data_IF_540031726937
#
_entry.id   IF_540031726937
#
_cell.length_a   1.000
_cell.length_b   1.000
_cell.length_c   1.000
_cell.angle_alpha   90.00
_cell.angle_beta   90.00
_cell.angle_gamma   90.00
#
_symmetry.space_group_name_H-M   'P 1'
#
loop_
_entity.id
_entity.type
_entity.pdbx_description
1 polymer ?
#
# COMPACT_ATOMS: atom_id res chain seq x y z
N UNK A 1 -14.21 30.17 2.48
CA UNK A 1 -12.68 30.75 2.43
C UNK A 1 -11.84 30.40 3.11
N UNK A 2 -11.45 29.61 4.05
CA UNK A 2 -10.52 28.93 4.95
C UNK A 2 -10.06 27.55 4.28
N UNK A 3 -11.31 26.62 3.73
CA UNK A 3 -11.13 25.41 3.37
C UNK A 3 -10.03 25.54 2.14
N UNK A 4 -10.69 26.38 1.14
CA UNK A 4 -9.73 26.41 0.09
C UNK A 4 -7.77 26.85 0.15
N UNK A 5 -7.88 27.59 1.26
CA UNK A 5 -6.14 28.08 1.75
C UNK A 5 -5.83 26.99 2.38
N UNK A 6 -6.40 25.95 2.96
CA UNK A 6 -5.75 24.34 3.52
C UNK A 6 -5.61 23.58 2.48
N UNK A 7 -6.16 23.46 1.22
CA UNK A 7 -6.07 22.96 0.28
C UNK A 7 -4.76 23.04 -0.78
N UNK A 8 -4.84 24.48 -1.04
CA UNK A 8 -3.87 24.89 -1.68
C UNK A 8 -2.58 24.68 -0.69
N UNK A 9 -2.15 24.82 0.24
CA UNK A 9 -1.29 24.77 1.35
C UNK A 9 -0.65 23.19 1.09
N UNK A 10 -1.96 22.26 1.57
CA UNK A 10 -1.60 21.03 1.48
C UNK A 10 -1.13 20.38 -0.31
N UNK A 11 -1.86 21.33 -1.25
CA UNK A 11 -1.27 21.03 -2.30
C UNK A 11 -0.01 21.16 -3.11
N UNK A 12 0.61 22.32 -2.28
CA UNK A 12 1.95 22.81 -2.52
C UNK A 12 3.12 22.05 -1.67
N UNK A 13 2.94 21.28 -0.46
CA UNK A 13 3.45 20.46 0.34
C UNK A 13 3.36 18.97 0.67
N UNK A 14 2.08 18.36 -0.35
CA UNK A 14 1.59 16.96 0.30
C UNK A 14 2.48 16.06 -0.06
N UNK A 15 3.75 16.04 -0.22
CA UNK A 15 5.12 14.98 0.02
C UNK A 15 5.40 15.32 1.57
N UNK A 16 5.43 16.40 2.24
CA UNK A 16 5.91 16.46 3.38
C UNK A 16 4.42 15.98 4.16
N UNK A 17 3.58 16.29 4.00
CA UNK A 17 2.30 16.17 4.92
C UNK A 17 1.64 15.18 4.98
N UNK A 18 1.88 14.20 3.72
CA UNK A 18 2.03 12.57 3.82
C UNK A 18 3.09 11.98 3.87
N UNK A 19 4.43 12.22 4.12
CA UNK A 19 5.43 11.72 5.18
C UNK A 19 5.12 11.69 6.54
N UNK A 20 4.75 12.78 6.87
CA UNK A 20 4.63 13.27 8.85
C UNK A 20 3.46 12.35 8.62
N UNK A 21 2.04 12.34 8.16
CA UNK A 21 0.97 11.21 8.68
C UNK A 21 1.40 9.82 8.58
N UNK A 22 2.10 9.59 7.50
CA UNK A 22 2.35 8.30 7.21
C UNK A 22 3.45 7.62 8.05
N UNK A 23 4.78 8.94 8.87
CA UNK A 23 5.53 8.62 9.73
C UNK A 23 4.76 8.38 11.35
N UNK A 24 3.60 9.36 11.42
CA UNK A 24 3.11 9.38 12.46
C UNK A 24 2.27 8.03 12.70
N UNK A 25 1.79 7.45 11.52
CA UNK A 25 1.13 6.22 11.91
C UNK A 25 1.67 5.22 12.40
N UNK A 26 2.66 4.92 11.44
CA UNK A 26 4.57 3.94 11.42
C UNK A 26 4.90 3.97 13.18
N UNK A 27 5.23 5.21 13.33
CA UNK A 27 5.39 5.57 14.84
C UNK A 27 4.64 5.27 15.76
N UNK A 28 3.48 5.26 15.48
CA UNK A 28 2.45 4.89 16.70
C UNK A 28 1.94 3.72 16.96
N UNK A 29 1.72 2.96 15.73
CA UNK A 29 2.47 1.24 15.24
C UNK A 29 3.49 0.30 16.40
N UNK A 30 4.70 1.44 15.86
CA UNK A 30 5.75 0.84 16.65
C UNK A 30 5.90 0.98 18.18
N UNK A 31 5.18 1.96 18.72
CA UNK A 31 5.15 2.46 20.30
C UNK A 31 3.76 1.46 21.12
N UNK A 32 2.58 1.08 19.76
CA UNK A 32 1.47 0.03 20.61
C UNK A 32 2.18 -1.59 20.76
N UNK A 33 2.80 -1.84 19.57
CA UNK A 33 3.18 -3.28 18.83
C UNK A 33 4.26 -3.49 19.46
N UNK A 34 5.53 -2.52 19.30
CA UNK A 34 6.57 -3.07 20.23
C UNK A 34 7.70 -2.22 18.38
N UNK A 35 8.98 -2.38 18.77
CA UNK A 35 9.98 -2.23 17.75
C UNK A 35 10.46 -3.37 17.08
N UNK A 36 10.58 -4.57 17.49
CA UNK A 36 10.88 -5.94 16.93
C UNK A 36 9.30 -6.75 16.10
N UNK A 37 8.14 -6.49 16.56
CA UNK A 37 7.01 -6.93 15.31
C UNK A 37 7.06 -5.74 14.62
N UNK A 38 7.69 -4.63 14.72
CA UNK A 38 7.38 -3.50 13.46
C UNK A 38 8.58 -3.55 12.53
N UNK A 39 9.63 -4.32 12.98
CA UNK A 39 10.66 -4.91 11.63
C UNK A 39 10.30 -6.04 11.24
N UNK A 40 9.34 -7.61 11.95
CA UNK A 40 8.37 -8.06 11.25
C UNK A 40 7.91 -7.78 10.56
N UNK A 41 7.41 -7.31 10.71
CA UNK A 41 6.02 -6.67 9.46
C UNK A 41 6.43 -5.77 8.38
N UNK A 42 7.66 -4.82 8.39
CA UNK A 42 8.59 -3.99 7.59
C UNK A 42 8.93 -5.30 6.71
N UNK A 43 9.14 -6.72 7.18
CA UNK A 43 10.17 -7.63 6.24
C UNK A 43 8.80 -8.28 5.32
N UNK A 44 7.75 -8.30 6.16
CA UNK A 44 6.73 -8.77 5.84
C UNK A 44 6.30 -8.10 4.49
N UNK A 45 6.27 -7.09 4.77
CA UNK A 45 5.27 -5.98 3.66
C UNK A 45 6.42 -5.97 2.65
N UNK A 46 7.74 -5.71 2.94
CA UNK A 46 8.68 -6.05 1.80
C UNK A 46 8.70 -7.05 0.92
N UNK A 47 8.68 -8.38 1.46
CA UNK A 47 8.39 -9.49 0.62
C UNK A 47 7.10 -9.69 -0.11
N UNK A 48 5.95 -9.44 0.74
CA UNK A 48 4.83 -8.83 0.03
C UNK A 48 4.79 -8.10 -0.94
N UNK A 49 5.53 -7.07 -0.98
CA UNK A 49 5.69 -5.83 -2.00
C UNK A 49 6.23 -6.82 -3.71
N UNK A 50 7.71 -7.10 -3.17
CA UNK A 50 8.43 -7.35 -3.95
C UNK A 50 7.81 -9.14 -4.59
N UNK A 51 7.06 -9.98 -4.45
CA UNK A 51 6.32 -11.01 -4.47
C UNK A 51 5.18 -10.15 -5.39
N UNK A 52 4.06 -9.41 -4.54
CA UNK A 52 3.12 -9.03 -5.34
C UNK A 52 3.80 -8.12 -6.71
N UNK A 53 4.69 -7.33 -6.99
CA UNK A 53 5.61 -6.46 -7.65
C UNK A 53 5.89 -7.61 -8.97
N UNK A 54 6.44 -8.44 -8.63
CA UNK A 54 6.96 -9.65 -9.21
C UNK A 54 5.47 -10.12 -10.48
N UNK A 55 5.10 -10.91 -9.15
CA UNK A 55 2.96 -11.35 -10.10
C UNK A 55 2.21 -10.16 -10.73
N UNK A 56 2.63 -9.06 -10.70
CA UNK A 56 2.01 -7.71 -11.68
C UNK A 56 2.50 -7.81 -12.70
N UNK A 57 4.14 -8.01 -12.26
CA UNK A 57 4.74 -7.94 -13.74
C UNK A 57 4.42 -9.34 -14.79
N UNK A 58 4.67 -10.19 -14.37
CA UNK A 58 3.83 -11.26 -14.98
C UNK A 58 1.92 -11.46 -14.75
N UNK A 59 1.08 -9.76 -15.30
CA UNK A 59 0.08 -10.08 -15.88
C UNK A 59 -0.73 -11.15 -15.86
N UNK A 60 0.09 -11.74 -17.08
CA UNK A 60 -0.25 -13.28 -18.27
C UNK A 60 -0.13 -14.17 -16.60
N UNK A 61 0.68 -14.15 -16.02
CA UNK A 61 0.50 -15.37 -14.86
C UNK A 61 -0.84 -15.03 -14.03
N UNK A 62 -1.38 -13.84 -13.53
CA UNK A 62 -2.38 -13.91 -12.59
C UNK A 62 -3.83 -13.91 -13.54
N UNK A 63 -3.37 -13.50 -14.97
CA UNK A 63 -4.57 -13.93 -15.72
C UNK A 63 -5.09 -15.61 -16.07
N UNK A 64 -4.27 -16.02 -16.04
CA UNK A 64 -4.06 -17.56 -16.22
C UNK A 64 -4.45 -18.30 -15.08
N UNK A 65 -4.05 -17.65 -13.80
CA UNK A 65 -4.44 -18.17 -12.57
C UNK A 65 -5.81 -17.98 -11.94
N UNK A 66 -5.89 -16.55 -12.67
CA UNK A 66 -7.83 -16.12 -12.43
C UNK A 66 -8.55 -17.03 -13.24
N UNK A 67 -8.13 -17.07 -14.17
CA UNK A 67 -9.08 -18.18 -15.54
C UNK A 67 -9.02 -19.68 -15.27
N UNK A 68 -7.81 -20.00 -14.18
CA UNK A 68 -8.20 -21.90 -13.48
C UNK A 68 -8.80 -21.89 -12.42
N UNK A 69 -8.74 -20.69 -11.59
CA UNK A 69 -9.47 -20.67 -10.59
C UNK A 69 -11.33 -20.23 -10.82
N UNK A 70 -11.28 -19.25 -11.13
CA UNK A 70 -12.86 -19.00 -11.77
C UNK A 70 -12.98 -19.34 -13.12
N UNK A 71 -14.03 -21.12 -12.73
CA UNK A 71 -14.58 -21.32 -14.15
C UNK A 71 -15.09 -20.49 -15.08
N UNK A 72 -14.94 -20.26 -16.33
CA UNK A 72 -15.40 -19.68 -17.42
C UNK A 72 -16.79 -19.53 -17.17
N UNK A 73 -17.31 -18.33 -16.89
CA UNK A 73 -18.87 -18.19 -16.66
C UNK A 73 -19.07 -17.50 -18.15
N UNK A 74 -19.59 -18.07 -18.58
CA UNK A 74 -20.09 -17.96 -19.78
C UNK A 74 -21.01 -16.20 -19.98
N UNK A 75 -20.55 -15.71 -20.47
CA UNK A 75 -20.55 -14.47 -20.45
C UNK A 75 -20.48 -14.47 -22.00
N UNK A 76 -21.77 -14.00 -22.75
CA UNK A 76 -22.46 -14.26 -24.01
C UNK A 76 -22.68 -12.42 -23.99
#
# INVERSE_FOLDING_TARGET
MDKEKLVQFYNSHKGGVNGAIVGFVLASVILIIGFLNTLFIAIFVGIGYYIGKKLSEDKEYIKNLLDKILPPGTYR
#
